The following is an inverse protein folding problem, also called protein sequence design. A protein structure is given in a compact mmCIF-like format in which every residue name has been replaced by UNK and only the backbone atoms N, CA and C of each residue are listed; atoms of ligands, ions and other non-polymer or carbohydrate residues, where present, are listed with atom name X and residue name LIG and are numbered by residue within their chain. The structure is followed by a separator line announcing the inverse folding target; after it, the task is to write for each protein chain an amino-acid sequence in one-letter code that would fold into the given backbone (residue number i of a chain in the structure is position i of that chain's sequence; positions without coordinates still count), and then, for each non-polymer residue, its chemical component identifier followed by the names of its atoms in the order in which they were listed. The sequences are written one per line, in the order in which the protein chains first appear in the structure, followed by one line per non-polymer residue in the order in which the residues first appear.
data_IF_913020180184
#
_entry.id   IF_913020180184
#
_cell.length_a   1.000
_cell.length_b   1.000
_cell.length_c   1.000
_cell.angle_alpha   90.00
_cell.angle_beta   90.00
_cell.angle_gamma   90.00
#
_symmetry.space_group_name_H-M   'P 1'
#
loop_
_entity.id
_entity.type
_entity.pdbx_description
1 polymer ?
#
# COMPACT_ATOMS: atom_id res chain seq x y z
N UNK A 1 7.44 -27.24 49.04
CA UNK A 1 7.52 -26.67 47.18
C UNK A 1 6.21 -26.21 46.88
N UNK A 2 6.40 -25.07 46.76
CA UNK A 2 4.97 -24.63 45.71
C UNK A 2 5.39 -24.13 44.50
N UNK A 3 4.87 -25.24 43.80
CA UNK A 3 4.01 -25.26 42.58
C UNK A 3 4.23 -23.63 42.08
N UNK A 4 5.42 -23.13 41.46
CA UNK A 4 4.52 -21.97 40.50
C UNK A 4 3.89 -22.65 39.26
N UNK A 5 2.39 -22.20 39.14
CA UNK A 5 1.84 -22.42 38.17
C UNK A 5 2.31 -21.15 37.11
N UNK A 6 2.88 -21.52 35.91
CA UNK A 6 3.04 -20.39 34.88
C UNK A 6 1.97 -19.97 34.17
N UNK A 7 1.99 -19.04 34.76
CA UNK A 7 0.63 -18.36 33.73
C UNK A 7 1.04 -18.25 32.53
N UNK A 8 0.39 -18.70 31.83
CA UNK A 8 0.26 -18.84 29.79
C UNK A 8 0.48 -17.40 29.41
N UNK A 9 1.52 -17.52 29.06
CA UNK A 9 1.84 -15.78 28.54
C UNK A 9 0.65 -15.35 27.73
N UNK A 10 0.44 -13.54 28.27
CA UNK A 10 -0.61 -12.85 27.75
C UNK A 10 -0.45 -12.45 26.33
N UNK A 11 0.23 -12.88 25.65
CA UNK A 11 0.64 -12.91 23.76
C UNK A 11 1.08 -13.88 23.16
N UNK A 12 0.88 -14.27 22.03
CA UNK A 12 1.47 -15.56 21.66
C UNK A 12 2.86 -15.63 20.66
N UNK A 13 3.47 -16.52 20.89
CA UNK A 13 4.87 -15.77 20.42
C UNK A 13 5.24 -14.95 18.86
N UNK A 14 5.44 -13.96 18.84
CA UNK A 14 5.98 -13.61 17.55
C UNK A 14 6.27 -14.08 16.23
N UNK A 15 5.49 -13.56 15.01
CA UNK A 15 5.98 -14.90 13.82
C UNK A 15 7.28 -14.51 13.54
N UNK A 16 7.95 -13.72 13.76
CA UNK A 16 8.97 -13.05 13.09
C UNK A 16 10.15 -14.40 14.30
N UNK A 17 9.76 -14.54 14.96
CA UNK A 17 10.45 -16.01 16.19
C UNK A 17 11.23 -17.24 16.12
N UNK A 18 9.79 -17.23 14.85
CA UNK A 18 9.30 -18.64 14.69
C UNK A 18 10.58 -19.19 13.92
N UNK A 19 10.89 -20.28 13.45
CA UNK A 19 11.96 -20.83 12.46
C UNK A 19 10.89 -20.54 10.91
N UNK A 20 11.77 -19.73 10.30
CA UNK A 20 11.33 -20.14 9.01
C UNK A 20 12.94 -19.77 8.13
N UNK A 21 12.73 -20.31 7.14
CA UNK A 21 13.68 -20.27 5.92
C UNK A 21 14.31 -18.71 5.15
N UNK A 22 15.47 -18.95 4.98
CA UNK A 22 16.14 -17.44 4.29
C UNK A 22 15.14 -16.98 3.51
N UNK A 23 14.97 -15.51 3.20
CA UNK A 23 14.27 -14.62 2.70
C UNK A 23 14.74 -15.08 1.46
N UNK A 24 14.13 -15.38 0.39
CA UNK A 24 14.97 -15.18 -1.31
C UNK A 24 15.13 -14.31 -1.88
N UNK A 25 14.38 -13.26 -1.59
CA UNK A 25 15.06 -11.91 -2.40
C UNK A 25 16.13 -11.05 -2.20
N UNK A 26 16.90 -11.76 -2.69
CA UNK A 26 18.50 -11.21 -2.24
C UNK A 26 19.32 -10.67 -4.00
N UNK A 27 20.26 -9.87 -4.14
CA UNK A 27 20.50 -8.91 -5.27
C UNK A 27 21.27 -10.14 -6.12
N UNK A 28 20.58 -10.06 -7.40
CA UNK A 28 21.36 -11.09 -8.54
C UNK A 28 20.35 -12.02 -8.48
N UNK A 29 19.01 -12.70 -7.55
CA UNK A 29 18.68 -13.39 -8.12
C UNK A 29 17.71 -13.35 -9.25
N UNK A 30 17.22 -14.20 -9.87
CA UNK A 30 16.31 -14.44 -11.18
C UNK A 30 15.49 -15.60 -10.69
N UNK A 31 14.15 -14.94 -11.07
CA UNK A 31 13.15 -15.33 -10.50
C UNK A 31 11.96 -15.55 -12.16
N UNK A 32 11.07 -16.24 -12.58
CA UNK A 32 10.19 -16.01 -13.74
C UNK A 32 8.77 -16.00 -12.91
N UNK A 33 7.56 -14.86 -13.56
CA UNK A 33 6.64 -14.65 -12.67
C UNK A 33 5.44 -14.87 -13.61
N UNK A 34 4.14 -15.46 -13.48
CA UNK A 34 3.13 -15.88 -14.77
C UNK A 34 2.23 -15.05 -14.47
N UNK A 35 2.38 -14.14 -15.41
CA UNK A 35 0.53 -13.24 -15.02
C UNK A 35 -0.63 -13.50 -14.24
N UNK A 36 -1.17 -12.49 -13.49
CA UNK A 36 -2.43 -12.77 -12.63
C UNK A 36 -3.54 -11.89 -13.32
N UNK A 37 -4.89 -12.38 -13.06
CA UNK A 37 -6.02 -11.96 -12.87
C UNK A 37 -6.50 -11.44 -12.08
N UNK A 38 -6.30 -10.28 -11.59
CA UNK A 38 -6.49 -9.90 -10.02
C UNK A 38 -8.29 -9.88 -9.94
N UNK A 39 -8.88 -10.42 -8.87
CA UNK A 39 -9.79 -10.21 -8.41
C UNK A 39 -10.50 -9.15 -7.78
N UNK A 40 -11.73 -9.14 -7.55
CA UNK A 40 -12.14 -7.84 -7.02
C UNK A 40 -11.80 -8.20 -5.65
N UNK A 41 -11.68 -6.44 -4.98
CA UNK A 41 -11.13 -6.15 -3.81
C UNK A 41 -11.32 -6.87 -2.35
N UNK A 42 -11.05 -7.67 -1.73
CA UNK A 42 -11.49 -8.16 -0.41
C UNK A 42 -12.53 -6.91 0.51
N UNK A 43 -13.33 -8.01 1.25
CA UNK A 43 -14.27 -6.59 2.03
C UNK A 43 -13.72 -6.11 3.03
N UNK A 44 -13.72 -5.18 3.37
CA UNK A 44 -13.41 -4.17 4.48
C UNK A 44 -13.94 -4.15 5.26
N UNK A 45 -14.11 -4.73 6.31
CA UNK A 45 -14.34 -4.58 7.59
C UNK A 45 -13.98 -4.20 8.76
N UNK A 46 -14.29 -4.31 10.48
CA UNK A 46 -13.58 -3.84 11.15
C UNK A 46 -13.04 -5.00 11.78
N UNK A 47 -12.19 -5.69 11.71
CA UNK A 47 -11.25 -6.75 11.85
C UNK A 47 -10.90 -7.83 10.99
N UNK A 48 -11.42 -7.39 9.86
CA UNK A 48 -11.36 -8.52 8.22
C UNK A 48 -9.90 -8.89 8.23
N UNK A 49 -8.70 -8.80 9.23
CA UNK A 49 -7.34 -9.13 8.73
C UNK A 49 -7.29 -9.53 10.28
N UNK A 50 -8.12 -9.85 11.40
CA UNK A 50 -7.73 -10.46 12.33
C UNK A 50 -7.74 -11.99 12.21
N UNK A 51 -6.96 -12.36 13.32
CA UNK A 51 -6.70 -13.71 13.63
C UNK A 51 -8.26 -14.18 14.37
N UNK A 52 -9.21 -15.58 13.79
CA UNK A 52 -10.07 -16.06 14.27
C UNK A 52 -9.78 -17.18 15.29
N UNK A 53 -10.49 -17.79 15.72
CA UNK A 53 -10.23 -18.88 17.24
C UNK A 53 -9.55 -20.08 16.52
N UNK A 54 -10.08 -20.51 15.06
CA UNK A 54 -9.44 -21.68 14.49
C UNK A 54 -8.34 -21.29 13.89
N UNK A 55 -7.84 -19.89 13.61
CA UNK A 55 -6.28 -19.69 12.95
C UNK A 55 -5.33 -19.18 14.24
N UNK A 56 -5.90 -19.28 15.24
CA UNK A 56 -5.19 -18.93 16.46
C UNK A 56 -4.69 -20.79 16.87
N UNK A 57 -5.92 -21.48 16.86
CA UNK A 57 -5.24 -22.66 16.92
C UNK A 57 -4.52 -23.38 15.62
N UNK A 58 -4.44 -23.13 14.71
CA UNK A 58 -3.78 -23.69 13.46
C UNK A 58 -2.44 -23.03 13.36
N UNK A 59 -2.56 -21.54 14.26
CA UNK A 59 -0.69 -21.29 14.76
C UNK A 59 0.21 -21.44 15.35
N UNK A 60 -0.78 -22.39 16.75
CA UNK A 60 -0.38 -23.40 17.35
C UNK A 60 0.09 -24.70 16.95
N UNK A 61 -0.11 -25.35 16.19
CA UNK A 61 -0.12 -26.69 15.46
C UNK A 61 0.64 -26.32 14.27
N UNK A 62 0.40 -25.70 13.35
CA UNK A 62 1.38 -25.74 12.41
C UNK A 62 2.65 -24.77 12.05
N UNK A 63 3.87 -24.64 11.88
CA UNK A 63 4.69 -24.03 11.36
C UNK A 63 4.06 -22.84 10.29
N UNK A 64 4.98 -21.74 10.35
CA UNK A 64 5.25 -20.78 9.18
C UNK A 64 4.85 -21.05 7.85
N UNK A 65 5.73 -22.19 7.67
CA UNK A 65 5.55 -22.69 6.37
C UNK A 65 4.75 -23.75 5.83
N UNK A 66 4.31 -24.53 7.11
CA UNK A 66 2.88 -25.43 6.77
C UNK A 66 1.72 -24.71 6.87
N UNK A 67 1.65 -23.48 7.41
CA UNK A 67 0.82 -22.55 7.05
C UNK A 67 0.06 -21.96 5.92
N UNK A 68 1.85 -21.67 5.11
CA UNK A 68 1.51 -21.32 4.10
C UNK A 68 1.49 -22.13 3.01
N UNK A 69 1.48 -23.31 2.83
CA UNK A 69 1.32 -24.53 2.08
C UNK A 69 -0.32 -25.46 1.93
N UNK A 70 -0.42 -24.89 3.19
CA UNK A 70 -2.22 -24.96 3.31
C UNK A 70 -3.04 -23.80 3.13
N UNK A 71 -2.68 -22.45 3.01
CA UNK A 71 -3.10 -21.63 2.82
C UNK A 71 -2.84 -20.40 1.49
N UNK A 72 -3.22 -21.29 0.27
CA UNK A 72 -2.92 -20.38 -1.17
C UNK A 72 -3.80 -18.95 -1.03
N UNK A 73 -2.56 -18.04 -1.41
CA UNK A 73 -3.31 -16.98 -1.65
C UNK A 73 -4.36 -17.06 -2.46
N UNK A 74 -5.44 -15.63 -2.16
CA UNK A 74 -6.93 -15.48 -3.18
C UNK A 74 -6.64 -16.15 -4.54
N UNK A 75 -7.73 -17.21 -5.18
CA UNK A 75 -7.58 -17.48 -6.54
C UNK A 75 -8.21 -16.38 -7.24
N UNK A 76 -7.30 -16.53 -8.72
CA UNK A 76 -7.58 -15.29 -9.81
C UNK A 76 -7.69 -15.94 -11.14
N UNK A 77 -7.78 -14.91 -12.01
CA UNK A 77 -7.19 -15.32 -13.36
C UNK A 77 -6.10 -16.20 -13.86
N UNK A 78 -5.55 -17.33 -14.32
CA UNK A 78 -4.15 -17.70 -14.89
C UNK A 78 -3.99 -16.73 -16.21
N UNK A 79 -3.15 -15.68 -16.21
CA UNK A 79 -2.58 -15.71 -16.94
C UNK A 79 -1.54 -15.81 -18.17
N UNK A 80 -1.82 -15.91 -19.36
CA UNK A 80 -1.35 -16.81 -20.35
C UNK A 80 0.55 -16.13 -20.76
N UNK A 81 0.99 -15.00 -19.96
CA UNK A 81 2.28 -14.14 -20.32
C UNK A 81 2.92 -14.78 -19.01
N UNK A 82 4.69 -14.56 -19.06
CA UNK A 82 5.13 -14.74 -18.12
C UNK A 82 6.52 -13.70 -18.22
N UNK A 83 7.22 -13.39 -16.96
CA UNK A 83 8.01 -12.70 -17.45
C UNK A 83 9.21 -13.12 -16.85
N UNK A 84 10.64 -12.64 -16.60
CA UNK A 84 11.62 -13.17 -16.27
C UNK A 84 11.92 -11.76 -15.75
N UNK A 85 12.43 -11.60 -14.20
CA UNK A 85 13.28 -10.61 -13.49
C UNK A 85 14.63 -10.69 -12.71
N UNK A 86 15.42 -9.94 -12.55
CA UNK A 86 16.59 -10.10 -12.15
C UNK A 86 16.24 -9.06 -10.75
N UNK A 87 16.40 -9.29 -9.67
CA UNK A 87 16.66 -8.34 -8.28
C UNK A 87 18.04 -7.38 -8.69
N UNK A 88 18.24 -6.25 -8.46
CA UNK A 88 18.78 -5.48 -8.56
C UNK A 88 19.17 -4.83 -7.01
N UNK A 89 18.17 -4.33 -6.30
CA UNK A 89 18.55 -3.94 -5.19
C UNK A 89 17.16 -4.43 -3.98
N UNK A 90 17.31 -4.29 -2.83
CA UNK A 90 16.23 -4.20 -2.18
C UNK A 90 15.91 -3.07 -1.71
N UNK A 91 14.69 -2.54 -1.50
CA UNK A 91 14.08 -1.48 -1.06
C UNK A 91 13.61 -1.16 0.31
N UNK A 92 12.45 -2.67 0.64
CA UNK A 92 12.10 -2.66 1.58
C UNK A 92 11.82 -4.50 1.75
N UNK A 93 11.82 -5.02 2.89
CA UNK A 93 12.13 -6.56 3.25
C UNK A 93 12.98 -6.62 4.02
N UNK A 94 12.44 -8.45 4.32
CA UNK A 94 13.23 -8.77 5.34
C UNK A 94 11.89 -10.01 6.05
N UNK A 95 12.09 -10.52 7.21
CA UNK A 95 11.01 -10.91 7.86
C UNK A 95 10.43 -9.76 8.76
N UNK A 96 9.25 -9.72 9.70
CA UNK A 96 8.65 -8.72 9.73
C UNK A 96 8.34 -8.13 8.98
N UNK A 97 8.31 -8.01 7.65
CA UNK A 97 7.63 -6.79 6.75
C UNK A 97 6.30 -7.05 5.83
N UNK A 98 5.67 -6.25 5.86
CA UNK A 98 4.30 -5.71 5.07
C UNK A 98 4.32 -6.72 3.93
N UNK A 99 5.22 -6.14 2.84
CA UNK A 99 5.87 -6.97 1.90
C UNK A 99 7.10 -6.41 1.69
N UNK A 100 7.56 -7.23 0.65
CA UNK A 100 8.78 -7.07 -0.06
C UNK A 100 9.01 -6.93 -1.52
N UNK A 101 9.73 -5.65 -1.49
CA UNK A 101 9.68 -4.41 -2.32
C UNK A 101 11.45 -4.34 -3.07
N UNK A 102 11.44 -4.52 -4.15
CA UNK A 102 12.66 -4.26 -4.59
C UNK A 102 12.88 -3.61 -6.12
N UNK A 103 14.02 -3.31 -6.77
CA UNK A 103 13.81 -2.80 -7.88
C UNK A 103 14.31 -4.28 -8.89
N UNK A 104 13.95 -4.44 -9.87
CA UNK A 104 13.91 -5.63 -10.69
C UNK A 104 14.41 -4.93 -12.18
N UNK A 105 15.26 -5.22 -12.82
CA UNK A 105 15.55 -5.83 -14.47
C UNK A 105 14.85 -6.61 -14.75
N UNK A 106 13.61 -5.86 -16.16
CA UNK A 106 12.78 -7.01 -16.55
C UNK A 106 14.28 -7.96 -17.92
N UNK A 107 14.39 -8.73 -17.47
CA UNK A 107 14.83 -10.01 -18.97
C UNK A 107 14.14 -10.42 -19.91
N UNK A 108 13.11 -11.20 -20.17
CA UNK A 108 12.28 -11.20 -20.95
C UNK A 108 10.67 -10.72 -20.87
N UNK A 109 9.96 -10.90 -21.87
CA UNK A 109 8.43 -10.54 -21.30
C UNK A 109 7.71 -11.01 -22.94
N UNK A 110 6.63 -11.79 -22.56
CA UNK A 110 5.87 -12.43 -23.52
C UNK A 110 4.92 -11.25 -24.01
N UNK A 111 4.62 -10.30 -23.08
CA UNK A 111 4.17 -9.02 -23.87
C UNK A 111 4.56 -7.89 -24.18
N UNK A 112 3.67 -7.44 -25.25
CA UNK A 112 4.39 -5.65 -25.87
C UNK A 112 3.79 -4.93 -25.17
N UNK A 113 2.70 -4.89 -23.90
CA UNK A 113 2.30 -3.84 -23.58
C UNK A 113 3.68 -3.54 -22.34
N UNK A 114 4.79 -4.45 -22.05
CA UNK A 114 5.53 -3.92 -21.30
C UNK A 114 6.79 -3.40 -21.52
N UNK A 115 7.22 -2.63 -20.97
CA UNK A 115 9.14 -1.69 -21.66
C UNK A 115 9.99 -2.62 -21.36
N UNK A 116 11.08 -1.98 -22.86
CA UNK A 116 11.76 -3.02 -23.11
C UNK A 116 12.53 -4.07 -22.53
N UNK A 117 13.16 -4.87 -22.71
CA UNK A 117 14.49 -5.76 -21.78
C UNK A 117 15.19 -4.54 -21.27
N UNK A 118 15.90 -5.26 -20.57
CA UNK A 118 16.94 -3.76 -19.65
C UNK A 118 16.03 -2.61 -18.69
N UNK A 119 14.99 -2.34 -18.81
CA UNK A 119 14.27 -1.70 -18.16
C UNK A 119 14.31 -1.99 -16.50
N UNK A 120 14.71 -1.12 -15.72
CA UNK A 120 14.47 -0.97 -14.07
C UNK A 120 13.08 -1.20 -14.13
N UNK A 121 12.81 -1.44 -12.97
CA UNK A 121 11.49 -1.25 -12.31
C UNK A 121 11.08 -2.03 -10.70
N UNK A 122 9.78 -1.77 -10.12
CA UNK A 122 9.83 -1.71 -8.99
C UNK A 122 8.99 -3.38 -8.73
N UNK A 123 9.44 -4.28 -7.86
CA UNK A 123 8.35 -5.55 -7.99
C UNK A 123 8.22 -5.75 -6.20
N UNK A 124 6.70 -5.45 -6.01
CA UNK A 124 6.36 -5.52 -4.75
C UNK A 124 5.47 -7.23 -4.36
N UNK A 125 6.11 -7.94 -3.40
CA UNK A 125 5.94 -9.10 -3.54
C UNK A 125 5.05 -9.29 -2.20
N UNK A 126 3.85 -9.99 -1.91
CA UNK A 126 3.02 -10.15 -1.00
C UNK A 126 2.98 -11.68 -0.29
N UNK A 127 4.45 -11.81 0.19
CA UNK A 127 4.50 -12.92 1.27
C UNK A 127 4.28 -13.18 2.37
N UNK A 128 2.93 -13.64 2.74
CA UNK A 128 2.65 -14.16 4.27
C UNK A 128 3.64 -14.52 5.08
N UNK A 129 4.80 -15.65 4.91
CA UNK A 129 5.81 -16.43 5.45
C UNK A 129 6.57 -15.18 5.85
N UNK A 130 7.00 -13.66 5.76
CA UNK A 130 7.96 -12.79 6.04
C UNK A 130 7.01 -11.73 6.87
N UNK A 131 5.57 -11.66 6.82
CA UNK A 131 5.06 -10.89 7.43
C UNK A 131 4.89 -10.62 8.77
N UNK A 132 4.90 -9.31 9.46
CA UNK A 132 4.69 -9.10 10.82
C UNK A 132 3.02 -9.62 11.48
N UNK A 133 2.96 -10.18 11.97
CA UNK A 133 1.59 -10.99 12.51
C UNK A 133 1.19 -10.16 13.74
N UNK A 134 2.07 -9.01 14.19
CA UNK A 134 1.42 -8.25 15.59
C UNK A 134 1.48 -9.67 16.95
N UNK A 135 2.38 -10.27 17.28
CA UNK A 135 2.40 -11.17 17.86
C UNK A 135 1.15 -12.12 18.19
N UNK A 136 0.66 -12.54 16.62
CA UNK A 136 -0.77 -13.18 16.23
C UNK A 136 -1.85 -12.77 16.29
N UNK A 137 -1.67 -11.32 16.53
CA UNK A 137 -3.25 -10.70 16.35
C UNK A 137 -3.37 -10.79 15.07
N UNK A 138 -3.02 -10.16 14.06
CA UNK A 138 -3.30 -10.09 13.20
C UNK A 138 -2.85 -11.63 11.94
N UNK A 139 -3.77 -11.78 10.97
CA UNK A 139 -3.66 -13.11 10.11
C UNK A 139 -2.95 -12.88 8.80
N UNK A 140 -1.75 -13.71 8.67
CA UNK A 140 -0.59 -13.04 7.55
C UNK A 140 -1.87 -13.42 5.99
N UNK A 141 -2.35 -14.30 6.20
CA UNK A 141 -2.86 -14.28 4.55
C UNK A 141 -3.98 -13.31 4.17
N UNK A 142 -4.66 -12.94 5.30
CA UNK A 142 -5.60 -12.32 4.74
C UNK A 142 -5.38 -10.74 4.39
N UNK A 143 -4.07 -10.45 5.61
CA UNK A 143 -3.66 -9.13 5.14
C UNK A 143 -2.94 -9.04 3.48
N UNK A 144 -2.00 -9.79 3.29
CA UNK A 144 -1.24 -10.28 2.10
C UNK A 144 -2.87 -10.35 0.96
N UNK A 145 -3.98 -10.92 0.71
CA UNK A 145 -4.80 -11.23 -0.21
C UNK A 145 -5.70 -9.63 0.14
N UNK A 146 -5.82 -8.92 1.19
CA UNK A 146 -6.00 -7.68 1.22
C UNK A 146 -5.42 -6.50 0.43
N UNK A 147 -3.88 -6.38 0.95
CA UNK A 147 -3.34 -5.17 0.44
C UNK A 147 -2.98 -5.59 -1.61
N UNK A 148 -2.86 -6.90 -2.04
CA UNK A 148 -2.44 -7.15 -2.89
C UNK A 148 -3.50 -7.06 -3.95
N UNK A 149 -5.27 -7.57 -3.36
CA UNK A 149 -6.47 -6.85 -4.05
C UNK A 149 -6.62 -5.58 -4.28
N UNK A 150 -6.64 -4.63 -3.04
CA UNK A 150 -6.72 -3.26 -3.12
C UNK A 150 -5.73 -2.85 -3.97
N UNK A 151 -4.56 -2.68 -3.58
CA UNK A 151 -3.34 -2.46 -4.55
C UNK A 151 -3.00 -2.25 -6.02
N UNK A 152 -3.61 -3.34 -6.32
CA UNK A 152 -3.48 -3.72 -7.91
C UNK A 152 -4.76 -3.26 -8.58
N UNK A 153 -6.01 -3.26 -8.20
CA UNK A 153 -7.15 -2.83 -8.21
C UNK A 153 -7.37 -1.28 -8.15
N UNK A 154 -6.63 -0.24 -7.32
CA UNK A 154 -6.28 1.02 -7.23
C UNK A 154 -5.70 1.52 -8.67
N UNK A 155 -4.60 0.72 -8.61
CA UNK A 155 -4.07 0.98 -9.55
C UNK A 155 -4.62 1.18 -11.23
N UNK A 156 -5.73 -0.29 -11.26
CA UNK A 156 -6.19 -0.39 -12.99
C UNK A 156 -7.37 0.89 -12.33
N UNK A 157 -8.16 1.21 -11.57
CA UNK A 157 -9.11 2.43 -11.27
C UNK A 157 -8.55 3.97 -11.35
N UNK A 158 -7.28 3.70 -11.45
CA UNK A 158 -6.79 5.59 -11.15
C UNK A 158 -5.69 5.00 -12.07
N UNK A 159 -5.81 4.68 -13.32
CA UNK A 159 -5.17 4.62 -15.13
C UNK A 159 -4.91 6.20 -15.13
N UNK A 160 -6.03 6.94 -14.89
CA UNK A 160 -5.53 8.17 -15.74
C UNK A 160 -4.31 9.18 -14.62
N UNK A 161 -4.17 8.43 -13.56
CA UNK A 161 -2.79 9.45 -13.10
C UNK A 161 -1.48 8.82 -12.96
N UNK A 162 -1.60 7.38 -13.53
CA UNK A 162 -0.23 6.71 -13.54
C UNK A 162 1.09 7.47 -14.60
N UNK A 163 1.77 7.19 -13.86
CA UNK A 163 3.11 8.11 -15.00
C UNK A 163 3.16 9.68 -14.61
N UNK A 164 2.47 10.32 -13.72
CA UNK A 164 2.14 11.06 -13.42
C UNK A 164 2.46 11.68 -12.04
N UNK A 165 1.08 11.23 -10.97
CA UNK A 165 1.29 11.64 -9.73
C UNK A 165 0.84 10.02 -9.08
N UNK A 166 0.72 8.72 -9.79
CA UNK A 166 1.08 7.57 -9.46
C UNK A 166 2.24 6.62 -9.70
N UNK A 167 2.61 5.70 -9.48
CA UNK A 167 3.60 4.92 -10.68
C UNK A 167 2.43 3.89 -11.92
N UNK A 168 3.04 4.41 -13.15
CA UNK A 168 2.95 3.53 -13.78
C UNK A 168 2.52 1.83 -13.58
N UNK A 169 1.58 1.15 -13.76
CA UNK A 169 1.17 -0.24 -13.26
C UNK A 169 1.12 -1.28 -14.82
N UNK A 170 2.19 -2.38 -14.59
CA UNK A 170 2.77 -2.77 -15.48
C UNK A 170 1.97 -4.70 -15.44
N UNK A 171 1.51 -4.55 -14.21
CA UNK A 171 0.38 -6.19 -14.24
C UNK A 171 0.97 -6.36 -12.86
N UNK A 172 -0.04 -7.37 -12.67
CA UNK A 172 0.10 -8.11 -11.66
C UNK A 172 0.86 -9.46 -11.85
N UNK A 173 1.51 -10.99 -11.18
CA UNK A 173 1.58 -11.59 -11.33
C UNK A 173 1.80 -12.73 -9.95
N UNK A 174 2.19 -14.27 -10.02
CA UNK A 174 2.45 -15.15 -9.65
C UNK A 174 3.67 -15.52 -9.85
N UNK A 175 4.58 -16.05 -8.47
CA UNK A 175 5.69 -16.31 -8.57
C UNK A 175 5.56 -18.08 -7.42
N UNK A 176 6.31 -19.24 -7.49
CA UNK A 176 6.40 -20.43 -7.07
C UNK A 176 7.27 -20.07 -6.21
N UNK A 177 7.85 -20.07 -4.65
CA UNK A 177 8.98 -19.83 -4.29
C UNK A 177 9.09 -21.02 -3.99
N UNK A 178 10.30 -21.99 -3.71
CA UNK A 178 10.90 -22.93 -3.45
C UNK A 178 10.38 -23.09 -1.65
N UNK A 179 10.08 -24.02 -0.57
CA UNK A 179 10.30 -24.20 0.30
C UNK A 179 10.86 -25.09 0.65
N UNK A 180 11.53 -26.66 0.14
CA UNK A 180 12.16 -27.18 0.06
C UNK A 180 12.32 -28.41 -1.58
N UNK A 181 12.44 -29.16 -1.42
CA UNK A 181 12.69 -29.72 -3.37
C UNK A 181 12.03 -30.03 -3.55
N UNK A 182 10.56 -30.30 -3.05
CA UNK A 182 9.47 -31.02 -3.48
C UNK A 182 8.15 -29.90 -3.81
N UNK A 183 8.41 -29.20 -2.31
CA UNK A 183 7.02 -27.90 -2.10
C UNK A 183 7.99 -26.81 -2.13
N UNK A 184 6.40 -25.77 -2.93
CA UNK A 184 6.98 -24.33 -3.26
C UNK A 184 5.52 -23.70 -2.88
N UNK A 185 5.37 -22.69 -2.27
CA UNK A 185 4.24 -22.08 -2.34
C UNK A 185 4.30 -20.80 -2.88
N UNK A 186 2.90 -20.55 -3.21
CA UNK A 186 2.48 -19.16 -4.53
C UNK A 186 2.41 -17.93 -3.09
N UNK A 187 3.31 -17.10 -4.36
CA UNK A 187 2.95 -15.68 -3.77
C UNK A 187 1.79 -14.72 -4.56
N UNK A 188 1.54 -13.59 -4.32
CA UNK A 188 1.21 -12.49 -5.56
C UNK A 188 1.99 -11.63 -5.58
N UNK A 189 2.44 -11.05 -6.77
CA UNK A 189 3.50 -9.60 -7.08
C UNK A 189 2.57 -8.69 -8.06
N UNK A 190 3.23 -7.73 -7.63
CA UNK A 190 2.55 -6.37 -8.58
C UNK A 190 4.32 -5.95 -9.13
N UNK A 191 3.91 -5.86 -10.48
CA UNK A 191 4.94 -4.73 -11.15
C UNK A 191 4.81 -3.47 -11.37
N UNK A 192 5.33 -2.33 -11.10
CA UNK A 192 5.39 -0.89 -11.11
C UNK A 192 6.29 -0.33 -11.67
N UNK A 193 6.15 0.64 -12.11
CA UNK A 193 7.23 1.98 -12.48
C UNK A 193 8.31 2.05 -11.07
N UNK A 194 9.56 2.19 -11.74
CA UNK A 194 10.44 2.74 -10.80
C UNK A 194 10.47 4.30 -10.43
N UNK A 195 10.22 5.26 -9.47
CA UNK A 195 10.23 6.37 -9.61
C UNK A 195 11.49 6.92 -8.49
N UNK A 196 12.64 7.82 -9.75
CA UNK A 196 13.64 8.22 -9.38
C UNK A 196 13.10 9.54 -8.11
N UNK A 197 14.13 9.76 -7.12
CA UNK A 197 13.40 10.46 -5.82
C UNK A 197 14.16 10.23 -4.45
N UNK A 198 13.28 10.92 -3.63
CA UNK A 198 13.48 10.44 -2.53
C UNK A 198 12.29 10.31 -2.07
N UNK A 199 11.80 9.35 -0.77
CA UNK A 199 11.06 9.47 0.27
C UNK A 199 10.37 10.69 0.73
N UNK A 200 9.45 11.04 0.87
CA UNK A 200 9.24 12.73 2.05
C UNK A 200 9.51 12.35 3.15
N UNK A 201 9.40 11.01 3.55
CA UNK A 201 9.95 10.55 4.97
C UNK A 201 11.50 10.67 5.77
N UNK A 202 12.19 10.14 4.18
CA UNK A 202 13.85 10.21 4.13
C UNK A 202 14.38 11.37 3.96
N UNK A 203 13.11 12.53 3.17
CA UNK A 203 14.06 14.02 2.77
C UNK A 203 13.68 14.97 4.05
N UNK A 204 14.78 16.03 4.16
CA UNK A 204 14.71 17.08 5.09
C UNK A 204 13.73 18.03 4.43
N UNK A 205 12.87 18.57 5.04
CA UNK A 205 12.16 19.56 4.85
C UNK A 205 12.84 21.16 4.32
N UNK A 206 14.23 21.49 4.98
CA UNK A 206 15.81 22.18 5.00
C UNK A 206 16.20 21.79 3.49
N UNK A 207 15.91 21.12 3.06
CA UNK A 207 16.58 20.70 1.68
C UNK A 207 15.72 21.61 0.28
N UNK A 208 14.61 22.12 1.51
CA UNK A 208 13.62 22.43 -0.23
C UNK A 208 13.48 24.23 0.14
N UNK A 209 13.03 24.83 -0.38
CA UNK A 209 12.93 26.20 -0.22
C UNK A 209 11.34 26.23 0.20
N UNK A 210 11.13 27.59 0.58
CA UNK A 210 9.54 27.36 1.53
C UNK A 210 8.60 27.32 -0.05
N UNK A 211 9.10 28.08 -0.66
CA UNK A 211 7.71 27.91 -2.08
C UNK A 211 7.81 26.60 -2.41
N UNK A 212 8.55 25.61 -2.69
CA UNK A 212 8.87 24.41 -2.67
C UNK A 212 7.74 23.70 -1.90
N UNK A 213 8.06 23.79 -0.40
CA UNK A 213 7.17 23.11 0.09
C UNK A 213 5.92 23.59 0.24
N UNK A 214 5.27 24.41 -0.02
CA UNK A 214 3.87 24.75 -0.17
C UNK A 214 3.67 24.16 -1.84
N UNK A 215 4.37 24.24 -2.56
CA UNK A 215 4.02 23.16 -3.92
C UNK A 215 4.03 22.27 -3.63
N UNK A 216 4.71 21.17 -3.05
CA UNK A 216 4.83 20.19 -2.62
C UNK A 216 3.14 19.67 -1.36
N UNK A 217 2.92 20.65 -0.90
CA UNK A 217 1.80 20.19 0.14
C UNK A 217 0.90 20.53 -1.01
N UNK A 218 0.53 21.09 -1.77
CA UNK A 218 -0.55 21.83 -2.62
C UNK A 218 -0.87 21.21 -3.51
N UNK A 219 0.36 20.34 -3.91
CA UNK A 219 -0.16 18.68 -4.92
C UNK A 219 -0.44 17.70 -4.32
N UNK A 220 -0.09 17.55 -3.45
CA UNK A 220 -0.57 15.97 -1.81
C UNK A 220 -2.23 16.46 -2.29
N UNK A 221 -2.65 17.64 -1.39
CA UNK A 221 -4.06 17.96 -1.74
C UNK A 221 -4.62 17.89 -3.21
N UNK A 222 -4.16 18.29 -4.42
CA UNK A 222 -4.83 18.48 -5.02
C UNK A 222 -4.72 17.06 -5.50
N UNK A 223 -3.77 16.10 -5.79
CA UNK A 223 -4.18 14.81 -6.08
C UNK A 223 -4.39 13.82 -5.30
N UNK A 224 -4.35 14.13 -3.99
CA UNK A 224 -5.61 12.81 -3.18
C UNK A 224 -6.96 13.57 -3.31
N UNK A 225 -7.40 15.14 -3.65
CA UNK A 225 -8.46 14.91 -3.45
C UNK A 225 -9.26 14.89 -5.06
N UNK A 226 -8.57 14.16 -6.28
CA UNK A 226 -8.52 14.10 -7.60
C UNK A 226 -8.84 12.51 -7.29
N UNK A 227 -7.99 11.93 -6.70
CA UNK A 227 -8.01 10.44 -6.02
C UNK A 227 -9.19 10.47 -5.62
N UNK A 228 -9.77 11.04 -4.16
CA UNK A 228 -11.30 10.67 -3.88
C UNK A 228 -12.30 10.89 -4.68
N UNK A 229 -12.31 12.13 -5.14
CA UNK A 229 -13.22 12.19 -6.42
C UNK A 229 -13.33 11.02 -7.04
N UNK A 230 -12.86 10.14 -7.55
CA UNK A 230 -12.44 8.48 -8.09
C UNK A 230 -13.17 7.59 -7.13
N UNK A 231 -13.97 8.12 -6.15
CA UNK A 231 -14.26 7.05 -5.04
C UNK A 231 -13.33 6.55 -3.91
N UNK A 232 -11.98 7.01 -4.23
CA UNK A 232 -10.68 6.15 -3.73
C UNK A 232 -10.20 6.98 -2.76
N UNK A 233 -10.59 6.10 -1.27
CA UNK A 233 -9.84 6.94 0.07
C UNK A 233 -8.28 6.40 0.21
N UNK A 234 -7.26 6.65 0.04
CA UNK A 234 -5.86 6.79 0.82
C UNK A 234 -6.07 7.09 2.15
N UNK A 235 -6.01 5.89 3.26
CA UNK A 235 -6.42 5.81 4.32
C UNK A 235 -4.69 5.94 5.25
N UNK A 236 -3.90 5.73 3.91
CA UNK A 236 -2.25 5.45 4.41
C UNK A 236 -1.44 6.77 4.07
N UNK A 237 -2.05 7.59 3.49
CA UNK A 237 -1.53 8.54 3.36
C UNK A 237 -0.41 9.33 3.80
N UNK A 238 1.10 8.51 4.19
CA UNK A 238 1.88 9.52 5.26
C UNK A 238 2.68 9.51 4.34
N UNK A 239 3.97 10.46 4.91
CA UNK A 239 5.37 10.83 3.85
C UNK A 239 5.90 9.66 3.15
N UNK A 240 6.15 8.81 3.80
CA UNK A 240 7.02 7.47 3.58
C UNK A 240 6.07 6.93 2.52
N UNK A 241 5.20 6.76 2.15
CA UNK A 241 4.49 6.56 0.60
C UNK A 241 4.21 7.78 -0.04
N UNK A 242 4.69 8.81 -0.04
CA UNK A 242 5.45 9.97 -1.07
C UNK A 242 6.44 9.89 -1.26
N UNK A 243 6.58 9.81 -2.63
CA UNK A 243 7.93 10.14 -3.50
C UNK A 243 8.06 11.56 -4.31
N UNK A 244 9.02 12.45 -3.74
CA UNK A 244 9.24 13.91 -3.91
C UNK A 244 10.74 13.77 -5.18
N UNK A 245 10.38 14.38 -6.36
CA UNK A 245 11.41 14.25 -7.25
C UNK A 245 12.24 15.28 -7.17
N UNK A 246 12.82 15.93 -7.66
CA UNK A 246 14.57 16.75 -7.45
C UNK A 246 14.29 17.85 -6.73
N UNK A 247 15.06 17.70 -5.16
CA UNK A 247 14.96 18.91 -4.79
C UNK A 247 15.26 20.39 -5.24
N UNK A 248 15.92 20.23 -6.23
CA UNK A 248 16.46 21.35 -7.00
C UNK A 248 15.51 21.60 -7.39
N UNK A 249 14.32 21.43 -8.08
CA UNK A 249 13.28 22.09 -8.72
C UNK A 249 12.38 22.82 -7.74
N UNK A 250 11.39 23.98 -7.71
CA UNK A 250 10.68 25.12 -7.50
C UNK A 250 9.69 24.12 -7.28
N UNK A 251 9.16 23.28 -8.07
CA UNK A 251 7.81 22.66 -8.12
C UNK A 251 8.37 20.98 -8.67
N UNK A 252 8.59 20.19 -7.69
CA UNK A 252 8.92 18.96 -7.75
C UNK A 252 7.99 17.82 -8.09
N UNK A 253 7.91 16.72 -9.25
CA UNK A 253 6.66 16.10 -9.00
C UNK A 253 6.95 15.34 -8.17
N UNK A 254 5.23 15.18 -7.31
CA UNK A 254 5.07 14.43 -6.33
C UNK A 254 4.38 13.24 -7.01
N UNK A 255 4.66 11.86 -6.44
CA UNK A 255 4.36 10.95 -6.50
C UNK A 255 4.02 9.66 -5.40
N UNK A 256 2.76 9.49 -5.67
CA UNK A 256 2.20 8.68 -4.23
C UNK A 256 1.97 6.94 -4.80
N UNK A 257 3.36 6.55 -3.48
CA UNK A 257 2.97 4.66 -4.29
C UNK A 257 2.37 3.96 -2.60
N UNK A 258 2.50 2.91 -2.80
CA UNK A 258 1.92 2.01 -1.66
C UNK A 258 0.26 2.54 -1.55
N UNK A 259 -0.44 1.72 -2.70
CA UNK A 259 -2.24 1.77 -2.53
C UNK A 259 -2.28 0.58 -1.96
N UNK A 260 -2.06 -0.52 -0.89
CA UNK A 260 -2.13 -1.39 -0.17
C UNK A 260 -3.50 -0.98 0.71
N UNK A 261 -3.62 0.03 1.29
CA UNK A 261 -4.61 0.40 2.31
C UNK A 261 -5.42 1.05 1.60
N UNK A 262 -6.03 1.48 0.32
CA UNK A 262 -6.88 2.26 -0.38
C UNK A 262 -8.22 1.90 -0.55
N UNK A 263 -9.28 2.57 0.05
CA UNK A 263 -10.80 2.10 0.12
C UNK A 263 -11.49 2.72 -1.10
N UNK A 264 -12.34 1.93 -1.62
CA UNK A 264 -13.08 2.00 -2.82
C UNK A 264 -14.33 2.37 -1.96
N UNK A 265 -14.90 3.23 -2.94
CA UNK A 265 -16.22 3.80 -2.07
C UNK A 265 -16.04 4.82 -1.10
N UNK A 266 -14.59 4.98 -1.33
CA UNK A 266 -14.41 6.16 0.67
C UNK A 266 -14.73 5.91 1.58
N UNK A 267 -14.88 4.16 1.90
CA UNK A 267 -15.27 3.82 2.63
C UNK A 267 -15.27 2.42 3.13
N UNK A 268 -15.28 2.04 4.35
CA UNK A 268 -15.35 0.72 5.24
C UNK A 268 -16.52 0.26 4.37
N UNK A 269 -16.62 -1.62 4.49
CA UNK A 269 -17.72 -2.32 4.32
C UNK A 269 -18.79 -2.37 5.82
N UNK A 270 -18.53 -1.98 6.27
CA UNK A 270 -19.11 -1.96 7.44
C UNK A 270 -20.79 -1.68 7.73
N UNK A 271 -21.67 -2.42 8.07
CA UNK A 271 -22.99 -2.02 7.71
C UNK A 271 -23.23 -0.81 8.17
N UNK A 272 -22.70 0.27 8.93
CA UNK A 272 -23.11 1.54 9.43
C UNK A 272 -22.44 2.41 8.45
N UNK A 273 -21.24 2.24 8.14
CA UNK A 273 -20.92 3.02 6.61
C UNK A 273 -21.60 2.83 5.69
N UNK A 274 -21.99 1.80 5.40
CA UNK A 274 -23.20 1.37 3.98
C UNK A 274 -24.41 2.44 4.08
N UNK A 275 -24.58 3.18 5.17
CA UNK A 275 -26.05 4.08 5.17
C UNK A 275 -25.47 5.22 5.57
N UNK A 276 -24.19 5.60 4.82
CA UNK A 276 -23.47 6.77 5.21
C UNK A 276 -23.51 7.61 3.90
N UNK A 277 -23.90 8.42 3.44
CA UNK A 277 -23.85 9.25 1.71
C UNK A 277 -22.19 9.78 1.76
N UNK A 278 -21.62 9.07 1.51
CA UNK A 278 -19.93 9.25 1.00
C UNK A 278 -20.14 10.48 -0.42
N UNK A 279 -21.06 11.14 -1.10
CA UNK A 279 -21.25 11.50 -2.70
C UNK A 279 -19.89 11.40 -3.29
N UNK A 280 -20.60 9.82 -3.77
CA UNK A 280 -19.61 8.76 -4.60
C UNK A 280 -19.98 10.03 -6.34
N UNK A 281 -18.49 9.61 -6.95
CA UNK A 281 -18.34 10.53 -7.83
C UNK A 281 -18.32 11.84 -8.29
N UNK A 282 -18.37 12.38 -6.52
CA UNK A 282 -18.31 13.99 -6.72
C UNK A 282 -17.01 14.61 -6.25
N UNK A 283 -16.33 15.84 -6.87
CA UNK A 283 -15.66 15.96 -6.47
C UNK A 283 -15.98 17.29 -4.42
N UNK A 284 -15.23 16.71 -3.32
CA UNK A 284 -15.03 17.47 -1.77
C UNK A 284 -14.09 18.05 -2.36
N UNK A 285 -14.61 20.05 -2.14
CA UNK A 285 -13.40 20.18 -1.76
C UNK A 285 -12.44 20.22 -0.81
N UNK A 286 -11.16 20.42 -1.09
CA UNK A 286 -10.41 20.23 0.54
C UNK A 286 -10.79 21.29 1.53
N UNK A 287 -11.21 22.41 1.25
CA UNK A 287 -11.49 22.98 2.53
C UNK A 287 -12.51 22.74 3.49
N UNK A 288 -12.62 21.00 3.33
CA UNK A 288 -13.69 20.33 4.07
C UNK A 288 -13.20 19.34 4.56
N UNK A 289 -11.79 18.76 4.09
CA UNK A 289 -11.30 17.72 4.31
C UNK A 289 -9.87 17.49 4.83
N UNK A 290 -9.36 18.59 4.97
CA UNK A 290 -7.97 19.35 4.91
C UNK A 290 -8.01 20.26 5.98
N UNK A 291 -8.54 20.88 6.35
CA UNK A 291 -8.21 22.13 7.51
C UNK A 291 -7.67 21.49 8.78
N UNK A 292 -7.21 22.20 9.87
CA UNK A 292 -6.58 21.36 11.02
C UNK A 292 -7.41 20.90 11.26
N UNK A 293 -8.49 20.92 11.80
CA UNK A 293 -9.38 20.61 12.81
C UNK A 293 -9.71 18.60 12.28
N UNK A 294 -9.15 18.64 11.10
CA UNK A 294 -9.64 17.06 10.11
C UNK A 294 -8.33 16.56 10.98
N UNK A 295 -7.60 16.64 11.40
CA UNK A 295 -5.92 16.29 11.61
C UNK A 295 -4.91 15.37 11.01
N UNK A 296 -5.47 15.34 9.21
CA UNK A 296 -4.90 15.21 8.53
C UNK A 296 -3.42 15.20 8.30
N UNK A 297 -3.30 16.61 8.68
CA UNK A 297 -2.02 17.29 8.26
C UNK A 297 -0.56 17.00 9.18
N UNK A 298 -1.15 16.22 10.35
CA UNK A 298 -0.18 16.16 11.50
C UNK A 298 0.66 14.87 11.05
N UNK A 299 0.91 14.32 10.01
CA UNK A 299 1.67 13.43 9.41
C UNK A 299 2.55 14.37 8.81
N UNK A 300 1.89 15.54 8.09
CA UNK A 300 3.13 16.71 7.45
C UNK A 300 3.86 17.67 8.19
N UNK A 301 3.21 17.34 9.46
CA UNK A 301 3.96 19.36 10.36
C UNK A 301 5.13 19.50 9.99
N UNK A 302 5.94 18.44 10.03
CA UNK A 302 7.66 18.77 9.83
C UNK A 302 7.58 19.58 8.50
N UNK A 303 6.72 19.72 7.46
CA UNK A 303 6.84 20.24 5.95
C UNK A 303 6.19 21.56 6.23
N UNK A 304 5.49 21.47 7.35
CA UNK A 304 4.54 23.59 7.27
C UNK A 304 5.04 24.12 8.54
N UNK A 305 5.54 25.38 8.08
CA UNK A 305 6.16 26.29 9.02
C UNK A 305 5.46 27.59 8.44
N UNK A 306 4.16 27.42 8.07
CA UNK A 306 2.75 28.76 7.91
C UNK A 306 1.53 28.50 8.46
N UNK A 307 1.06 29.18 8.37
CA UNK A 307 -0.83 29.24 8.73
C UNK A 307 -1.39 28.51 7.68
N UNK A 308 -1.89 27.07 8.25
CA UNK A 308 -2.02 26.37 7.51
C UNK A 308 -3.52 26.45 7.03
N UNK A 309 -4.32 26.68 7.55
CA UNK A 309 -5.66 27.31 7.04
C UNK A 309 -6.26 28.41 6.37
N UNK A 310 -5.80 29.02 6.42
CA UNK A 310 -5.52 30.41 5.79
C UNK A 310 -4.72 30.22 4.72
N UNK A 311 -3.76 29.59 4.28
CA UNK A 311 -3.06 29.24 3.33
C UNK A 311 -3.87 28.31 2.23
N UNK A 312 -4.56 26.92 2.74
CA UNK A 312 -5.55 26.49 2.20
C UNK A 312 -6.57 26.99 1.94
N UNK A 313 -7.40 28.04 2.10
CA UNK A 313 -8.53 28.73 1.90
C UNK A 313 -7.73 29.83 0.57
N UNK A 314 -7.28 29.92 0.88
CA UNK A 314 -6.09 31.23 0.05
C UNK A 314 -6.00 29.95 -1.56
N UNK A 315 -5.23 29.27 -1.18
CA UNK A 315 -4.90 28.38 -2.65
C UNK A 315 -6.25 27.29 -3.42
N UNK A 316 -7.47 27.12 -2.28
CA UNK A 316 -8.48 26.37 -2.86
C UNK A 316 -9.78 26.91 -2.74
N UNK A 317 -9.97 28.59 -2.95
CA UNK A 317 -11.03 29.44 -2.55
C UNK A 317 -12.24 29.15 -3.99
N UNK A 318 -11.29 28.60 -4.81
CA UNK A 318 -12.10 28.45 -6.14
C UNK A 318 -12.76 26.93 -5.74
N UNK A 319 -12.95 26.38 -4.93
CA UNK A 319 -13.34 24.94 -4.58
C UNK A 319 -14.87 25.67 -4.01
N UNK A 320 -15.16 26.77 -3.34
CA UNK A 320 -16.12 26.97 -2.38
C UNK A 320 -17.37 26.47 -3.06
N UNK A 321 -17.30 27.22 -4.19
CA UNK A 321 -18.84 27.07 -5.03
C UNK A 321 -19.24 25.86 -5.27
N UNK A 322 -18.28 24.46 -5.30
CA UNK A 322 -18.50 23.43 -5.05
C UNK A 322 -19.08 22.49 -4.01
N UNK A 323 -18.80 23.26 -2.74
CA UNK A 323 -19.24 23.11 -1.54
C UNK A 323 -21.11 23.03 -1.29
N UNK A 324 -21.75 21.53 -1.25
CA UNK A 324 -23.37 22.17 -0.80
C UNK A 324 -23.44 22.33 0.65
N UNK A 325 -24.59 22.49 1.08
CA UNK A 325 -24.78 22.46 2.92
C UNK A 325 -25.13 20.92 3.10
N UNK A 326 -25.42 20.00 2.43
CA UNK A 326 -25.37 18.60 2.65
C UNK A 326 -23.21 17.74 2.72
N UNK A 327 -23.01 18.32 1.85
CA UNK A 327 -21.31 18.20 2.49
C UNK A 327 -20.54 18.85 3.61
N UNK A 328 -20.98 20.02 3.58
CA UNK A 328 -20.92 20.99 4.63
C UNK A 328 -21.47 19.97 6.24
N UNK A 329 -22.19 19.63 6.18
CA UNK A 329 -22.82 19.15 7.23
C UNK A 329 -22.07 17.47 7.43
N UNK A 330 -22.03 16.98 6.31
CA UNK A 330 -21.69 15.68 6.70
C UNK A 330 -19.83 15.72 7.28
N UNK A 331 -18.98 17.24 6.77
CA UNK A 331 -17.74 17.20 7.45
C UNK A 331 -17.54 18.59 8.58
N UNK A 332 -18.52 18.67 8.80
CA UNK A 332 -18.37 19.81 10.27
C UNK A 332 -17.72 19.31 11.18
N UNK A 333 -17.32 20.09 12.12
CA UNK A 333 -16.22 19.69 13.45
C UNK A 333 -17.13 19.08 14.74
N UNK A 334 -18.34 19.11 14.39
CA UNK A 334 -18.92 18.98 15.33
C UNK A 334 -19.90 17.17 15.49
#
# INVERSE_FOLDING_TARGET
MIFLEQHPPLFDTPSTELPKPPVPYTTGWRFTAESHGVSAPTLVTRGCCMNGESDKIERKQLSPVERCLKRPPLPGGKGNDSITLEVIKLLKGGDGHNSQVFTVRLLASGSRSLPPGGTELVAKIYDPLYFDDDEGHLNPFLCMDKYYTHEANAYKALGGFQGCGIPKYYGSYSLDLPVDSTRKRTVRMILIEHIRGITMADAKPEWFSHAARQHIMKSIVDLESRIFEKDIWLIDLEPRNIIIGSAQDSQPRIVFIDLGHALFNRRRDDPLALQLNYFLGQYISPLLRWNEAKTKIYAFSDWIDWDWDPWLEGEFAHTVASITPEMRERWSDE
#
